data_IF_228344696032
#
_entry.id   IF_228344696032
#
_cell.length_a   1.000
_cell.length_b   1.000
_cell.length_c   1.000
_cell.angle_alpha   90.00
_cell.angle_beta   90.00
_cell.angle_gamma   90.00
#
_symmetry.space_group_name_H-M   'P 1'
#
loop_
_entity.id
_entity.type
_entity.pdbx_description
1 polymer ?
#
# COMPACT_ATOMS: atom_id res chain seq x y z
N UNK A 1 22.25 -42.22 35.02
CA UNK A 1 22.14 -41.39 35.78
C UNK A 1 21.05 -40.79 34.60
N UNK A 2 19.83 -40.65 34.93
CA UNK A 2 18.56 -39.48 34.15
C UNK A 2 18.06 -39.96 33.83
N UNK A 3 16.80 -40.94 34.01
CA UNK A 3 15.04 -41.33 33.21
C UNK A 3 14.60 -40.04 32.29
N UNK A 4 13.81 -40.86 31.57
CA UNK A 4 12.86 -40.26 30.33
C UNK A 4 12.34 -38.98 30.56
N UNK A 5 11.32 -38.23 30.06
CA UNK A 5 10.16 -38.19 29.69
C UNK A 5 10.04 -37.81 28.19
N UNK A 6 8.89 -38.89 27.77
CA UNK A 6 7.94 -39.11 26.36
C UNK A 6 6.78 -38.78 27.07
N UNK A 7 6.06 -37.93 26.66
CA UNK A 7 4.73 -37.33 27.05
C UNK A 7 4.26 -37.00 25.84
N UNK A 8 2.72 -38.04 25.59
CA UNK A 8 2.17 -38.30 24.80
C UNK A 8 1.42 -36.69 24.41
N UNK A 9 0.40 -37.00 22.88
CA UNK A 9 -0.23 -35.60 22.39
C UNK A 9 -1.51 -35.15 23.23
N UNK A 10 -2.37 -34.81 23.11
CA UNK A 10 -3.10 -34.80 22.01
C UNK A 10 -3.02 -33.79 20.74
N UNK A 11 -3.19 -34.20 19.68
CA UNK A 11 -4.29 -34.32 18.42
C UNK A 11 -5.61 -33.37 18.78
N UNK A 12 -5.04 -32.05 19.26
CA UNK A 12 -6.34 -31.15 18.96
C UNK A 12 -6.06 -29.93 18.41
N UNK A 13 -5.18 -29.93 18.18
CA UNK A 13 -4.12 -29.19 16.68
C UNK A 13 -4.83 -29.66 15.48
N UNK A 14 -4.73 -30.96 15.26
CA UNK A 14 -5.35 -31.28 14.09
C UNK A 14 -6.87 -31.46 13.39
N UNK A 15 -7.48 -30.42 14.28
CA UNK A 15 -8.82 -30.33 14.14
C UNK A 15 -9.60 -28.43 14.39
N UNK A 16 -8.70 -27.54 13.99
CA UNK A 16 -9.19 -26.30 13.61
C UNK A 16 -8.99 -25.98 12.34
N UNK A 17 -9.33 -26.58 11.13
CA UNK A 17 -9.66 -25.65 10.17
C UNK A 17 -8.31 -25.86 9.19
N UNK A 18 -8.47 -27.41 8.19
CA UNK A 18 -9.59 -27.51 7.21
C UNK A 18 -10.17 -26.22 6.54
N UNK A 19 -9.01 -24.70 6.47
CA UNK A 19 -9.15 -23.75 6.26
C UNK A 19 -9.00 -24.22 4.45
N UNK A 20 -9.74 -24.18 3.71
CA UNK A 20 -9.25 -24.49 2.43
C UNK A 20 -8.71 -23.57 1.53
N UNK A 21 -7.76 -23.81 0.97
CA UNK A 21 -6.38 -22.66 0.20
C UNK A 21 -6.97 -22.36 -0.67
N UNK A 22 -8.19 -21.36 -0.54
CA UNK A 22 -8.19 -20.01 -1.55
C UNK A 22 -7.92 -19.10 -0.41
N UNK A 23 -6.99 -18.55 -0.58
CA UNK A 23 -6.32 -17.50 0.53
C UNK A 23 -6.09 -16.33 -0.52
N UNK A 24 -8.01 -16.02 -1.13
CA UNK A 24 -8.34 -14.86 -1.98
C UNK A 24 -7.93 -13.44 -0.77
N UNK A 25 -6.32 -13.17 -0.48
CA UNK A 25 -6.41 -12.47 0.95
C UNK A 25 -6.33 -10.92 -0.34
N UNK A 26 -7.48 -10.19 -0.28
CA UNK A 26 -7.48 -9.55 -0.76
C UNK A 26 -6.77 -7.76 -0.04
N UNK A 27 -6.65 -8.44 0.99
CA UNK A 27 -6.15 -6.96 2.28
C UNK A 27 -5.35 -7.77 2.97
N UNK A 28 -4.53 -7.26 2.83
CA UNK A 28 -3.22 -7.86 4.25
C UNK A 28 -2.93 -6.44 4.89
N UNK A 29 -2.60 -6.50 6.26
CA UNK A 29 -2.57 -5.95 7.32
C UNK A 29 -1.40 -5.82 7.88
N UNK A 30 -0.70 -4.46 7.54
CA UNK A 30 0.77 -3.52 7.78
C UNK A 30 0.60 -3.48 9.27
N UNK A 31 1.17 -4.40 10.48
CA UNK A 31 0.86 -3.43 11.94
C UNK A 31 1.47 -2.19 12.63
N UNK A 32 3.07 -2.31 11.58
CA UNK A 32 3.82 -1.33 12.13
C UNK A 32 2.96 0.06 11.78
N UNK A 33 2.44 0.20 10.78
CA UNK A 33 1.59 1.61 10.35
C UNK A 33 0.29 1.32 10.77
N UNK A 34 -0.27 0.27 11.27
CA UNK A 34 -1.89 -0.07 11.20
C UNK A 34 -2.77 0.32 10.35
N UNK A 35 -2.43 -0.21 9.36
CA UNK A 35 -2.98 -0.06 8.03
C UNK A 35 -3.28 -1.07 7.37
N UNK A 36 -4.58 -1.35 6.52
CA UNK A 36 -4.63 -2.55 5.74
C UNK A 36 -4.93 -1.79 4.33
N UNK A 37 -4.10 -2.65 3.60
CA UNK A 37 -3.47 -2.38 2.15
C UNK A 37 -4.18 -3.74 1.18
N UNK A 38 -4.56 -3.16 0.34
CA UNK A 38 -4.97 -3.83 -1.19
C UNK A 38 -4.14 -4.75 -1.56
N UNK A 39 -3.80 -5.57 -1.70
CA UNK A 39 -2.96 -6.58 -2.18
C UNK A 39 -3.41 -6.35 -4.12
N UNK A 40 -4.44 -6.35 -4.41
CA UNK A 40 -4.74 -6.11 -6.00
C UNK A 40 -4.36 -5.00 -6.19
N UNK A 41 -4.50 -3.39 -5.68
CA UNK A 41 -4.40 -2.42 -6.31
C UNK A 41 -2.72 -1.57 -5.42
N UNK A 42 -2.37 -2.17 -4.51
CA UNK A 42 -1.32 -1.42 -3.65
C UNK A 42 -1.76 -0.44 -2.81
N UNK A 43 -3.30 -0.15 -2.71
CA UNK A 43 -3.85 0.85 -1.93
C UNK A 43 -4.15 1.04 -0.80
N UNK A 44 -3.26 1.66 0.37
CA UNK A 44 -4.20 1.70 1.63
C UNK A 44 -5.21 1.93 1.53
N UNK A 45 -6.01 1.40 2.08
CA UNK A 45 -7.51 1.36 2.48
C UNK A 45 -7.90 1.08 4.39
N UNK A 46 -9.26 2.43 4.72
CA UNK A 46 -8.97 1.94 6.10
C UNK A 46 -10.19 1.16 6.40
N UNK A 47 -9.92 0.43 7.34
CA UNK A 47 -11.78 -0.37 7.54
C UNK A 47 -13.11 -0.52 7.24
N UNK A 48 -13.30 0.95 7.22
CA UNK A 48 -14.27 1.58 7.20
C UNK A 48 -14.90 1.67 5.45
N UNK A 49 -13.85 1.42 4.95
CA UNK A 49 -13.75 2.09 3.39
C UNK A 49 -13.70 0.87 2.79
N UNK A 50 -13.44 -0.80 3.60
CA UNK A 50 -13.09 -1.95 2.64
C UNK A 50 -14.53 -2.34 1.66
N UNK A 51 -15.51 -2.03 2.38
CA UNK A 51 -16.49 -2.87 1.37
C UNK A 51 -16.96 -2.07 0.37
N UNK A 52 -17.06 -0.63 0.45
CA UNK A 52 -16.80 0.38 -1.11
C UNK A 52 -16.00 -0.27 -1.55
N UNK A 53 -14.51 -0.20 -1.57
CA UNK A 53 -13.11 -0.07 -1.81
C UNK A 53 -13.58 -1.23 -2.90
N UNK A 54 -13.54 -2.79 -2.10
CA UNK A 54 -13.38 -4.26 -2.88
C UNK A 54 -14.83 -4.44 -3.91
N UNK A 55 -15.80 -3.70 -3.51
CA UNK A 55 -16.90 -3.62 -4.29
C UNK A 55 -16.55 -2.50 -5.24
N UNK A 56 -16.29 -1.34 -6.17
CA UNK A 56 -16.39 -0.59 -6.74
C UNK A 56 -15.30 -0.97 -7.33
N UNK A 57 -13.68 -1.13 -7.00
CA UNK A 57 -12.49 -1.16 -7.18
C UNK A 57 -11.90 -2.76 -8.18
N UNK A 58 -12.82 -3.32 -7.57
CA UNK A 58 -12.24 -5.12 -7.56
C UNK A 58 -13.32 -6.18 -7.95
N UNK A 59 -14.95 -5.34 -7.72
CA UNK A 59 -16.20 -6.76 -8.28
C UNK A 59 -16.16 -7.55 -7.21
N UNK A 60 -15.82 -7.56 -5.93
CA UNK A 60 -15.49 -8.87 -5.09
C UNK A 60 -16.88 -8.89 -5.00
N UNK A 61 -16.93 -10.66 -4.79
CA UNK A 61 -18.36 -11.10 -4.07
C UNK A 61 -19.12 -10.76 -3.04
N UNK A 62 -20.25 -10.69 -2.57
CA UNK A 62 -20.47 -9.52 -1.39
C UNK A 62 -20.12 -10.84 -0.05
N UNK A 63 -20.44 -12.23 -0.34
CA UNK A 63 -19.75 -13.44 0.76
C UNK A 63 -18.42 -13.09 1.14
N UNK A 64 -17.54 -13.18 0.02
CA UNK A 64 -15.89 -12.26 0.21
C UNK A 64 -15.65 -11.38 1.17
N UNK A 65 -16.30 -10.60 0.40
CA UNK A 65 -16.31 -8.89 1.00
C UNK A 65 -16.24 -8.99 2.61
N UNK A 66 -17.51 -9.73 3.07
CA UNK A 66 -18.06 -9.36 4.78
C UNK A 66 -17.12 -10.40 5.47
N UNK A 67 -16.50 -11.84 4.66
CA UNK A 67 -15.73 -12.48 4.91
C UNK A 67 -14.27 -11.94 5.55
N UNK A 68 -13.88 -11.27 4.60
CA UNK A 68 -12.45 -10.24 4.56
C UNK A 68 -12.74 -9.46 5.87
N UNK A 69 -13.97 -8.66 5.81
CA UNK A 69 -14.28 -7.43 6.82
C UNK A 69 -13.67 -7.98 8.36
N UNK A 70 -14.89 -9.00 8.26
CA UNK A 70 -14.53 -9.75 9.83
C UNK A 70 -13.38 -9.54 10.19
N UNK A 71 -12.37 -10.19 9.27
CA UNK A 71 -11.02 -10.35 9.68
C UNK A 71 -10.61 -8.95 10.55
N UNK A 72 -10.75 -8.35 10.12
CA UNK A 72 -10.08 -6.94 11.05
C UNK A 72 -11.11 -6.09 12.31
N UNK A 73 -12.16 -6.96 12.47
CA UNK A 73 -12.57 -7.08 14.03
C UNK A 73 -12.00 -6.99 15.13
N UNK A 74 -11.69 -6.05 16.06
CA UNK A 74 -11.01 -6.05 17.15
C UNK A 74 -9.19 -5.71 16.92
N UNK A 75 -9.01 -5.76 15.39
CA UNK A 75 -7.31 -5.63 14.59
C UNK A 75 -7.39 -3.76 15.12
N UNK A 76 -5.98 -3.26 15.92
CA UNK A 76 -6.05 -2.17 15.69
C UNK A 76 -5.32 -0.97 14.34
N UNK A 77 -6.38 -1.45 13.24
CA UNK A 77 -6.04 -0.86 11.90
C UNK A 77 -7.03 0.18 12.10
N UNK A 78 -6.26 1.41 11.41
CA UNK A 78 -6.90 2.56 10.77
C UNK A 78 -8.15 2.61 10.07
N UNK A 79 -9.54 3.30 10.55
CA UNK A 79 -10.80 3.16 10.32
C UNK A 79 -11.21 4.10 10.03
N UNK A 80 -10.67 5.48 9.11
CA UNK A 80 -10.95 6.31 8.27
C UNK A 80 -9.55 7.18 7.75
N UNK A 81 -9.98 7.49 6.63
CA UNK A 81 -8.48 8.32 5.84
C UNK A 81 -7.49 8.84 6.38
N UNK A 82 -8.16 9.49 7.52
CA UNK A 82 -7.78 10.68 8.14
C UNK A 82 -7.02 10.27 9.31
N UNK A 83 -6.71 8.43 9.94
CA UNK A 83 -5.75 7.86 10.27
C UNK A 83 -4.78 7.34 9.75
N UNK A 84 -4.97 7.91 8.07
CA UNK A 84 -3.68 7.59 7.24
C UNK A 84 -2.70 8.57 7.18
N UNK A 85 -1.87 8.57 8.40
CA UNK A 85 -0.72 9.84 8.02
C UNK A 85 0.17 9.62 7.17
N UNK A 86 0.84 10.34 6.20
CA UNK A 86 1.72 10.01 5.28
C UNK A 86 3.03 9.69 5.80
N UNK A 87 3.70 8.37 5.40
CA UNK A 87 4.95 8.63 6.11
C UNK A 87 5.87 9.81 5.27
N UNK A 88 6.61 10.30 6.39
CA UNK A 88 7.81 11.58 6.55
C UNK A 88 8.86 11.12 4.75
N UNK A 89 8.77 11.93 4.70
CA UNK A 89 9.61 12.31 3.06
C UNK A 89 10.73 12.01 3.31
N UNK A 90 11.44 10.66 3.08
CA UNK A 90 12.46 10.01 3.16
C UNK A 90 11.94 8.71 3.39
N UNK A 91 10.81 8.32 4.27
CA UNK A 91 10.95 6.74 4.36
C UNK A 91 10.94 6.02 3.45
N UNK A 92 11.31 4.75 3.62
CA UNK A 92 11.76 3.46 2.93
C UNK A 92 10.05 3.38 2.76
N UNK A 93 9.82 2.71 0.94
CA UNK A 93 8.53 2.51 0.85
C UNK A 93 8.35 1.24 1.76
N UNK A 94 6.91 0.78 2.05
CA UNK A 94 7.04 -0.71 2.58
C UNK A 94 6.92 -1.46 1.81
N UNK A 95 7.64 -2.51 1.95
CA UNK A 95 8.26 -3.55 1.43
C UNK A 95 7.45 -4.28 0.71
N UNK A 96 6.44 -4.43 0.95
CA UNK A 96 4.89 -4.83 0.61
C UNK A 96 4.57 -4.28 -1.12
N UNK A 97 5.19 -2.92 -1.21
CA UNK A 97 4.57 -2.51 -2.36
C UNK A 97 5.76 -2.70 -3.36
N UNK A 98 5.32 -2.38 -4.94
CA UNK A 98 6.18 -2.68 -5.95
C UNK A 98 7.27 -1.44 -5.79
N UNK A 99 8.35 -1.11 -6.80
CA UNK A 99 9.03 -0.41 -6.78
C UNK A 99 8.09 0.92 -6.75
N UNK A 100 8.58 2.20 -6.34
CA UNK A 100 7.76 2.88 -7.30
C UNK A 100 7.93 3.90 -7.94
N UNK A 101 7.17 3.61 -9.20
CA UNK A 101 7.41 4.02 -10.23
C UNK A 101 8.22 5.11 -10.65
N UNK A 102 9.17 5.32 -11.63
CA UNK A 102 9.76 6.42 -12.08
C UNK A 102 8.80 7.21 -12.49
N UNK A 103 8.69 8.34 -11.71
CA UNK A 103 8.15 9.89 -12.19
C UNK A 103 8.82 10.74 -13.04
N UNK A 104 8.08 11.71 -13.70
CA UNK A 104 8.50 13.16 -14.09
C UNK A 104 8.27 14.32 -13.00
N UNK A 105 9.29 14.86 -12.58
CA UNK A 105 9.34 16.15 -12.09
C UNK A 105 9.58 17.61 -13.01
N UNK A 106 8.87 18.27 -12.86
CA UNK A 106 8.68 20.28 -13.74
C UNK A 106 10.04 20.36 -13.32
N UNK A 107 11.40 21.13 -13.76
CA UNK A 107 12.07 21.43 -13.47
C UNK A 107 12.18 22.93 -12.93
N UNK A 108 11.01 23.60 -13.23
CA UNK A 108 10.43 24.99 -12.70
C UNK A 108 9.40 25.25 -11.61
N UNK A 109 8.47 23.82 -11.21
CA UNK A 109 7.69 23.99 -9.62
C UNK A 109 8.66 22.81 -8.95
N UNK A 110 8.25 23.20 -7.29
CA UNK A 110 8.38 23.01 -6.19
C UNK A 110 7.88 21.28 -6.61
N UNK A 111 6.64 21.68 -6.49
CA UNK A 111 5.69 20.76 -6.05
C UNK A 111 4.91 19.31 -7.27
N UNK A 112 4.66 19.88 -8.36
CA UNK A 112 4.63 19.36 -9.65
C UNK A 112 5.09 18.05 -10.09
N UNK A 113 4.65 17.16 -9.89
CA UNK A 113 4.84 15.76 -10.00
C UNK A 113 4.11 14.80 -10.65
N UNK A 114 4.35 13.76 -11.56
CA UNK A 114 3.25 12.96 -12.02
C UNK A 114 4.05 11.91 -12.90
N UNK A 115 3.22 10.87 -12.79
CA UNK A 115 3.32 9.55 -13.74
C UNK A 115 3.63 9.83 -15.09
N UNK A 116 2.54 10.75 -15.70
CA UNK A 116 2.12 10.69 -17.02
C UNK A 116 3.04 11.46 -18.02
N UNK A 117 3.73 11.14 -18.99
CA UNK A 117 4.30 12.16 -19.95
C UNK A 117 3.48 12.87 -20.75
N UNK A 118 2.26 12.73 -20.72
CA UNK A 118 1.32 13.17 -21.60
C UNK A 118 0.80 15.07 -21.12
N UNK A 119 0.59 14.50 -19.38
CA UNK A 119 0.54 15.77 -18.23
C UNK A 119 1.74 16.29 -18.27
N UNK A 120 2.67 15.75 -17.53
CA UNK A 120 3.99 16.76 -17.87
C UNK A 120 4.25 17.56 -18.72
N UNK A 121 4.20 17.36 -19.85
CA UNK A 121 4.39 17.95 -21.65
C UNK A 121 3.26 18.92 -21.34
N UNK A 122 1.70 18.66 -20.97
CA UNK A 122 1.24 19.75 -20.87
C UNK A 122 0.99 20.60 -19.80
N UNK A 123 1.63 20.77 -19.13
CA UNK A 123 1.97 21.25 -17.58
C UNK A 123 3.61 22.12 -18.00
N UNK A 124 4.07 21.51 -18.63
CA UNK A 124 5.29 22.00 -18.94
C UNK A 124 5.08 23.68 -20.03
N UNK A 125 4.01 23.34 -21.18
CA UNK A 125 3.87 23.72 -21.93
C UNK A 125 3.11 25.21 -21.28
N UNK A 126 2.22 24.69 -20.75
CA UNK A 126 0.91 25.79 -20.30
C UNK A 126 1.22 26.50 -18.85
N UNK A 127 2.24 25.81 -18.19
CA UNK A 127 2.54 27.03 -17.06
C UNK A 127 3.98 27.93 -17.36
N UNK A 128 4.69 26.81 -17.70
CA UNK A 128 6.18 27.68 -18.01
C UNK A 128 6.02 27.55 -19.72
N UNK A 129 5.63 27.43 -20.51
CA UNK A 129 5.98 27.53 -21.90
C UNK A 129 7.49 27.19 -22.26
N UNK A 130 7.59 25.49 -21.78
CA UNK A 130 8.72 24.79 -21.63
C UNK A 130 8.69 23.48 -22.67
N UNK A 131 9.65 23.25 -23.37
CA UNK A 131 9.96 22.10 -24.13
C UNK A 131 9.71 21.17 -23.44
N UNK A 132 8.82 19.89 -22.87
CA UNK A 132 9.24 19.01 -22.25
C UNK A 132 10.35 17.87 -22.04
N UNK A 133 10.96 18.29 -23.29
CA UNK A 133 12.64 17.48 -23.31
C UNK A 133 13.55 18.17 -22.18
N UNK A 134 12.91 18.88 -21.62
CA UNK A 134 14.02 19.80 -20.18
C UNK A 134 13.33 19.31 -19.34
N UNK A 135 12.44 18.54 -19.15
CA UNK A 135 11.47 17.75 -18.07
C UNK A 135 12.25 16.22 -17.71
N UNK A 136 13.40 16.31 -18.34
CA UNK A 136 14.51 14.64 -18.18
C UNK A 136 14.16 13.87 -16.98
N UNK A 137 13.77 12.32 -17.37
CA UNK A 137 13.76 11.51 -16.70
C UNK A 137 14.86 11.90 -15.58
N UNK A 138 14.03 12.25 -13.83
CA UNK A 138 15.21 11.49 -13.20
C UNK A 138 15.27 10.03 -12.40
N UNK A 139 16.20 9.49 -13.82
CA UNK A 139 17.07 7.93 -13.38
C UNK A 139 18.00 7.96 -12.62
N UNK A 140 18.64 8.96 -11.72
CA UNK A 140 19.97 9.40 -11.44
C UNK A 140 19.72 9.81 -10.34
N UNK A 141 19.38 8.97 -9.17
CA UNK A 141 19.70 8.68 -7.72
C UNK A 141 18.31 9.23 -6.77
N UNK A 142 18.40 8.07 -6.10
CA UNK A 142 17.67 8.16 -4.84
C UNK A 142 18.19 9.64 -4.11
N UNK A 143 18.33 11.23 -4.65
CA UNK A 143 18.25 11.54 -3.49
C UNK A 143 17.26 12.74 -3.43
N UNK A 144 16.08 12.42 -3.23
CA UNK A 144 14.79 12.98 -3.01
C UNK A 144 15.17 14.89 -2.99
N UNK A 145 14.49 15.35 -3.70
CA UNK A 145 15.15 16.80 -4.20
C UNK A 145 14.18 17.39 -2.73
N UNK A 146 15.32 17.48 -1.47
CA UNK A 146 15.35 18.41 -0.30
C UNK A 146 15.97 19.85 -0.65
N UNK A 147 14.83 20.52 -1.63
CA UNK A 147 15.76 22.08 -1.25
C UNK A 147 15.15 22.51 0.22
N UNK A 148 15.92 23.09 1.35
CA UNK A 148 15.72 23.43 2.13
C UNK A 148 14.99 24.73 1.97
N UNK A 149 14.26 24.94 2.85
CA UNK A 149 13.43 26.42 2.97
C UNK A 149 14.35 27.23 4.01
N UNK A 150 15.02 28.02 3.54
CA UNK A 150 15.54 29.12 4.39
C UNK A 150 14.61 29.66 4.84
#
# INVERSE_FOLDING_TARGET
MATNWILSTPASIANYLQQDAIALDYITFVASEKVTICTRCCTAVPVMGLDTHLRIAHHVPSKLRRMTIARFDGVPAAQFFNDLVPGQGGSTPLLYFPPPVPGFCCPRCTDFKTINWGQMRRHAKTEHDISASECVQDQSKHTVCLRKRT
#
